data_IF_480666722984
#
_entry.id   IF_480666722984
#
_cell.length_a   1.000
_cell.length_b   1.000
_cell.length_c   1.000
_cell.angle_alpha   90.00
_cell.angle_beta   90.00
_cell.angle_gamma   90.00
#
_symmetry.space_group_name_H-M   'P 1'
#
loop_
_entity.id
_entity.type
_entity.pdbx_description
1 polymer ?
#
# COMPACT_ATOMS: atom_id res chain seq x y z
N UNK A 1 -11.75 -1.56 -0.15
CA UNK A 1 -12.01 0.36 -0.48
C UNK A 1 -13.53 0.70 0.13
N UNK A 2 -14.88 0.37 -0.67
CA UNK A 2 -16.07 0.74 -0.17
C UNK A 2 -16.30 0.70 0.82
N UNK A 3 -16.19 -0.65 1.78
CA UNK A 3 -16.62 -0.86 3.03
C UNK A 3 -15.98 0.01 4.18
N UNK A 4 -14.35 -0.10 4.07
CA UNK A 4 -13.34 1.44 4.51
C UNK A 4 -14.46 3.26 4.73
N UNK A 5 -14.76 3.02 3.13
CA UNK A 5 -15.25 4.33 3.24
C UNK A 5 -16.38 4.34 3.84
N UNK A 6 -17.16 3.37 4.10
CA UNK A 6 -19.16 3.38 4.79
C UNK A 6 -18.49 3.76 6.04
N UNK A 7 -17.69 2.90 6.24
CA UNK A 7 -17.15 3.15 8.07
C UNK A 7 -17.13 4.39 8.58
N UNK A 8 -15.87 4.97 7.71
CA UNK A 8 -15.93 6.64 8.20
C UNK A 8 -16.48 7.49 7.86
N UNK A 9 -18.11 7.10 6.87
CA UNK A 9 -18.80 7.85 6.39
C UNK A 9 -19.82 7.84 7.81
N UNK A 10 -20.15 6.72 8.29
CA UNK A 10 -21.35 6.60 9.68
C UNK A 10 -20.36 7.11 10.79
N UNK A 11 -19.20 6.54 10.49
CA UNK A 11 -18.57 7.29 12.29
C UNK A 11 -18.72 8.61 12.46
N UNK A 12 -18.67 9.31 10.97
CA UNK A 12 -18.93 11.24 10.82
C UNK A 12 -18.17 12.11 11.27
N UNK A 13 -16.77 11.62 11.83
CA UNK A 13 -15.71 12.31 12.84
C UNK A 13 -14.92 12.78 11.89
N UNK A 14 -14.81 14.34 12.63
CA UNK A 14 -13.56 14.93 11.69
C UNK A 14 -12.36 14.65 11.49
N UNK A 15 -11.62 14.19 12.13
CA UNK A 15 -10.84 12.88 12.13
C UNK A 15 -10.86 11.49 11.69
N UNK A 16 -12.12 11.32 11.05
CA UNK A 16 -12.04 9.73 10.57
C UNK A 16 -11.33 10.05 9.17
N UNK A 17 -10.63 9.26 8.94
CA UNK A 17 -10.27 9.06 7.17
C UNK A 17 -9.81 7.17 6.94
N UNK A 18 -9.55 7.40 5.65
CA UNK A 18 -9.19 6.06 4.57
C UNK A 18 -7.35 5.74 5.15
N UNK A 19 -6.86 5.13 5.39
CA UNK A 19 -5.61 4.64 4.75
C UNK A 19 -5.90 3.66 3.72
N UNK A 20 -4.81 3.94 2.44
CA UNK A 20 -5.10 3.39 1.52
C UNK A 20 -3.65 2.72 1.63
N UNK A 21 -3.85 1.20 1.25
CA UNK A 21 -2.82 0.30 1.62
C UNK A 21 -2.75 -0.78 0.30
N UNK A 22 -1.60 -0.76 -0.61
CA UNK A 22 -2.04 -1.57 -1.79
C UNK A 22 -2.20 -3.18 -1.35
N UNK A 23 -0.97 -3.53 -0.48
CA UNK A 23 -1.22 -5.00 -0.13
C UNK A 23 -2.98 -5.61 0.35
N UNK A 24 -3.80 -4.20 1.24
CA UNK A 24 -5.08 -4.57 1.22
C UNK A 24 -6.18 -4.07 0.28
N UNK A 25 -5.56 -3.31 -0.28
CA UNK A 25 -6.71 -3.11 -1.98
C UNK A 25 -6.61 -4.32 -2.81
N UNK A 26 -5.39 -4.97 -2.85
CA UNK A 26 -5.04 -6.27 -3.82
C UNK A 26 -5.25 -7.19 -3.13
N UNK A 27 -5.46 -7.73 -1.97
CA UNK A 27 -6.36 -8.89 -1.30
C UNK A 27 -7.36 -8.84 -1.35
N UNK A 28 -8.11 -7.41 -1.15
CA UNK A 28 -9.58 -7.64 -0.87
C UNK A 28 -10.28 -7.52 -2.60
N UNK A 29 -8.98 -7.58 -3.49
CA UNK A 29 -9.70 -7.28 -4.67
C UNK A 29 -10.73 -6.08 -5.09
N UNK A 30 -10.44 -5.15 -4.30
CA UNK A 30 -10.59 -3.68 -5.05
C UNK A 30 -9.58 -3.08 -6.08
N UNK A 31 -10.58 -2.26 -6.64
CA UNK A 31 -10.03 -1.42 -7.90
C UNK A 31 -9.34 -0.39 -7.41
N UNK A 32 -8.25 0.20 -8.12
CA UNK A 32 -7.95 1.46 -8.30
C UNK A 32 -8.68 2.72 -7.99
N UNK A 33 -9.65 2.63 -9.00
CA UNK A 33 -11.09 3.43 -9.63
C UNK A 33 -12.06 3.67 -7.96
N UNK A 34 -11.81 2.76 -6.63
CA UNK A 34 -12.86 2.64 -6.22
C UNK A 34 -12.19 3.91 -4.94
N UNK A 35 -10.84 4.38 -5.48
CA UNK A 35 -10.36 5.24 -4.36
C UNK A 35 -11.01 6.75 -4.68
N UNK A 36 -11.27 6.60 -5.88
CA UNK A 36 -12.58 8.19 -6.51
C UNK A 36 -13.56 7.67 -5.53
N UNK A 37 -14.56 7.08 -5.17
CA UNK A 37 -14.77 7.38 -4.30
C UNK A 37 -15.41 7.92 -2.98
N UNK A 38 -13.70 8.05 -2.52
CA UNK A 38 -13.29 8.83 -1.01
C UNK A 38 -13.22 9.91 -1.12
N UNK A 39 -13.92 10.74 -0.54
CA UNK A 39 -13.97 12.12 -0.89
C UNK A 39 -12.26 12.69 -0.27
N UNK A 40 -11.37 13.55 -0.98
CA UNK A 40 -9.98 13.70 -0.62
C UNK A 40 -9.51 14.07 0.55
N UNK A 41 -10.81 14.84 1.46
CA UNK A 41 -10.40 14.97 2.40
C UNK A 41 -10.02 14.25 3.56
N UNK A 42 -10.60 13.09 2.70
CA UNK A 42 -10.86 11.81 4.25
C UNK A 42 -9.40 10.59 3.68
N UNK A 43 -8.61 10.82 2.75
CA UNK A 43 -7.20 10.40 2.19
C UNK A 43 -6.28 10.99 3.32
N UNK A 44 -5.90 10.17 4.35
CA UNK A 44 -5.00 10.88 5.32
C UNK A 44 -3.52 9.95 4.92
N UNK A 45 -3.55 9.21 4.63
CA UNK A 45 -2.23 8.89 3.97
C UNK A 45 -2.50 6.89 3.23
N UNK A 46 -1.30 7.01 2.66
CA UNK A 46 -0.76 5.58 2.03
C UNK A 46 0.30 4.78 2.98
N UNK A 47 0.25 3.13 3.51
CA UNK A 47 1.19 2.06 3.44
C UNK A 47 1.56 1.86 2.33
N UNK A 48 3.39 1.85 1.89
CA UNK A 48 3.60 1.92 0.85
C UNK A 48 4.14 0.56 0.95
N UNK A 49 3.64 -0.44 0.08
CA UNK A 49 4.25 -1.75 -0.26
C UNK A 49 4.22 -2.55 -1.56
N UNK A 50 4.50 -3.60 -2.12
CA UNK A 50 4.24 -4.09 -2.90
C UNK A 50 3.64 -5.68 -2.69
N UNK A 51 3.21 -6.82 -3.61
CA UNK A 51 2.91 -8.01 -3.37
C UNK A 51 2.86 -8.78 -4.95
N UNK A 52 3.47 -10.00 -4.70
CA UNK A 52 2.99 -10.97 -5.81
C UNK A 52 1.52 -10.95 -6.52
N UNK A 53 1.49 -11.27 -7.76
CA UNK A 53 0.83 -11.46 -8.60
C UNK A 53 -0.69 -12.24 -8.16
N UNK A 54 -0.10 -13.02 -7.74
CA UNK A 54 -1.16 -14.46 -7.08
C UNK A 54 -1.74 -14.02 -5.64
N UNK A 55 -2.96 -14.34 -5.32
CA UNK A 55 -3.72 -14.29 -4.33
C UNK A 55 -3.45 -15.24 -3.39
N UNK A 56 -2.83 -15.45 -1.99
CA UNK A 56 -3.05 -16.61 -1.29
C UNK A 56 -4.31 -17.36 -1.31
N UNK A 57 -4.48 -18.32 -1.68
CA UNK A 57 -6.32 -19.00 -1.61
C UNK A 57 -6.68 -19.35 -0.01
N UNK A 58 -5.73 -19.00 1.05
CA UNK A 58 -6.51 -18.74 2.26
C UNK A 58 -6.58 -17.57 2.98
N UNK A 59 -7.23 -17.57 4.11
CA UNK A 59 -7.37 -16.37 5.01
C UNK A 59 -6.06 -16.29 6.01
N UNK A 60 -5.40 -17.59 6.44
CA UNK A 60 -4.26 -17.61 7.23
C UNK A 60 -3.27 -17.08 6.42
N UNK A 61 -3.36 -17.72 5.12
CA UNK A 61 -1.73 -17.24 4.26
C UNK A 61 -1.46 -15.73 3.90
N UNK A 62 -2.77 -15.15 3.76
CA UNK A 62 -3.02 -13.72 3.15
C UNK A 62 -2.58 -12.97 4.77
N UNK A 63 -2.98 -13.28 6.18
CA UNK A 63 -2.58 -12.99 7.04
C UNK A 63 -1.03 -13.04 7.35
N UNK A 64 -0.65 -14.21 6.99
CA UNK A 64 0.81 -14.18 7.00
C UNK A 64 1.82 -13.56 5.71
N UNK A 65 0.79 -13.60 4.93
CA UNK A 65 1.81 -12.46 3.99
C UNK A 65 1.86 -11.35 4.37
N UNK A 66 0.74 -10.66 5.00
CA UNK A 66 0.24 -9.25 5.32
C UNK A 66 1.15 -8.82 6.56
N UNK A 67 1.33 -9.55 7.44
CA UNK A 67 2.30 -9.57 8.77
C UNK A 67 4.18 -9.67 8.76
N UNK A 68 4.33 -10.58 7.82
CA UNK A 68 5.83 -10.99 7.47
C UNK A 68 6.30 -10.95 6.44
N UNK A 69 6.01 -10.74 5.38
CA UNK A 69 6.36 -11.17 4.03
C UNK A 69 5.72 -10.33 2.78
N UNK A 70 6.09 -9.00 2.90
CA UNK A 70 5.73 -8.29 2.07
C UNK A 70 6.97 -7.99 0.77
N UNK A 71 6.84 -7.18 -0.60
CA UNK A 71 7.77 -6.79 -1.28
C UNK A 71 8.06 -5.59 -1.03
N UNK A 72 9.57 -5.02 -1.58
CA UNK A 72 9.69 -3.44 -1.28
C UNK A 72 8.75 -3.08 -2.61
N UNK A 73 8.34 -1.55 -2.80
CA UNK A 73 7.84 -1.25 -3.82
C UNK A 73 8.75 -1.25 -5.66
N UNK A 74 7.76 -1.79 -6.24
CA UNK A 74 8.31 -1.94 -7.38
C UNK A 74 8.86 -3.66 -7.81
N UNK A 75 9.02 -4.40 -6.90
CA UNK A 75 9.40 -5.97 -6.84
C UNK A 75 8.12 -6.73 -6.78
N UNK A 76 7.11 -6.19 -6.98
CA UNK A 76 6.05 -7.24 -7.11
C UNK A 76 5.40 -6.67 -8.40
N UNK A 77 3.67 -7.14 -8.45
CA UNK A 77 3.40 -7.20 -9.36
C UNK A 77 1.92 -6.26 -9.31
N UNK A 78 2.20 -5.17 -8.04
CA UNK A 78 0.82 -4.04 -8.28
C UNK A 78 0.94 -2.63 -8.96
N UNK A 79 0.20 -2.56 -9.99
CA UNK A 79 0.74 -1.12 -10.53
C UNK A 79 0.11 0.33 -9.35
N UNK A 80 1.26 0.39 -8.95
CA UNK A 80 1.64 1.09 -7.82
C UNK A 80 1.76 2.86 -8.22
N UNK A 81 1.93 2.66 -9.47
CA UNK A 81 2.19 4.33 -10.43
C UNK A 81 0.79 5.05 -10.74
N UNK A 82 -0.54 3.88 -11.14
CA UNK A 82 -1.93 4.14 -11.22
C UNK A 82 -2.46 4.32 -9.65
N UNK A 83 -2.08 3.57 -8.53
CA UNK A 83 -2.04 4.14 -7.74
C UNK A 83 -2.08 4.98 -6.98
N UNK A 84 -0.51 5.66 -7.46
CA UNK A 84 0.22 7.29 -7.23
C UNK A 84 -0.74 8.05 -7.82
N UNK A 85 -1.07 7.77 -8.92
CA UNK A 85 -2.17 8.73 -9.65
C UNK A 85 -3.48 9.03 -9.28
N UNK A 86 -3.72 7.64 -8.54
CA UNK A 86 -5.13 8.13 -7.99
C UNK A 86 -5.66 8.83 -6.76
N UNK A 87 -4.35 8.98 -6.13
CA UNK A 87 -3.90 9.92 -4.51
C UNK A 87 -3.83 11.26 -5.05
N UNK A 88 -4.02 12.40 -4.04
CA UNK A 88 -3.23 13.21 -3.93
C UNK A 88 -1.98 13.57 -3.84
N UNK A 89 -1.06 14.45 -4.33
CA UNK A 89 0.17 14.11 -4.84
C UNK A 89 1.12 14.63 -3.89
N UNK A 90 0.61 15.02 -2.72
CA UNK A 90 1.03 15.38 -1.13
C UNK A 90 0.51 14.36 -0.27
N UNK A 91 -0.08 13.28 -0.75
CA UNK A 91 -0.53 12.33 0.39
C UNK A 91 0.61 11.61 0.89
N UNK A 92 0.82 11.72 2.51
CA UNK A 92 2.23 11.11 2.92
C UNK A 92 2.23 9.69 2.45
N UNK A 93 3.04 9.10 2.66
CA UNK A 93 3.25 7.85 1.97
C UNK A 93 4.44 7.12 3.09
N UNK A 94 3.75 6.31 4.14
CA UNK A 94 4.55 5.40 4.41
C UNK A 94 5.32 3.85 4.89
N UNK A 95 6.25 3.62 4.70
CA UNK A 95 6.79 2.72 3.84
C UNK A 95 6.30 1.28 5.06
N UNK A 96 5.75 0.03 4.54
CA UNK A 96 5.49 -0.68 5.31
C UNK A 96 5.83 -2.28 4.81
N UNK A 97 7.18 -2.30 5.31
CA UNK A 97 6.99 -4.08 4.19
C UNK A 97 7.91 -4.49 5.10
N UNK A 98 7.33 -5.66 6.11
CA UNK A 98 7.56 -6.87 6.81
C UNK A 98 8.68 -7.78 5.96
N UNK A 99 9.46 -8.09 6.29
CA UNK A 99 10.32 -9.13 5.41
C UNK A 99 11.07 -10.32 6.42
N UNK A 100 10.21 -11.12 7.26
CA UNK A 100 10.88 -11.28 8.53
C UNK A 100 11.93 -12.76 7.63
N UNK A 101 11.99 -13.18 6.07
CA UNK A 101 12.77 -14.14 5.61
C UNK A 101 13.81 -13.56 5.48
N UNK A 102 13.85 -12.00 5.16
CA UNK A 102 15.01 -11.29 4.71
C UNK A 102 15.60 -10.36 6.06
N UNK A 103 14.97 -10.64 6.89
CA UNK A 103 15.66 -10.19 8.01
C UNK A 103 16.53 -11.25 9.04
N UNK A 104 16.70 -12.41 8.43
CA UNK A 104 17.80 -13.37 8.79
C UNK A 104 19.27 -12.95 7.93
N UNK A 105 19.05 -12.40 7.35
CA UNK A 105 20.45 -12.31 6.04
C UNK A 105 20.58 -10.88 6.07
N UNK A 106 20.11 -10.06 6.15
CA UNK A 106 20.16 -8.44 5.90
C UNK A 106 19.55 -7.96 7.04
N UNK A 107 20.77 -6.71 7.47
CA UNK A 107 20.42 -5.97 8.53
C UNK A 107 19.31 -4.37 8.82
N UNK A 108 18.53 -4.36 10.12
CA UNK A 108 17.82 -3.49 9.55
C UNK A 108 17.88 -2.08 9.02
N UNK A 109 19.45 -1.50 8.98
CA UNK A 109 19.31 -0.46 8.29
C UNK A 109 19.37 -0.63 6.75
N UNK A 110 19.92 -2.38 6.34
CA UNK A 110 20.02 -2.28 5.14
C UNK A 110 18.64 -2.36 4.03
N UNK A 111 17.77 -3.34 5.21
CA UNK A 111 16.09 -2.91 4.70
C UNK A 111 15.79 -1.72 4.51
N UNK A 112 15.75 -1.16 5.57
CA UNK A 112 15.39 0.60 5.37
C UNK A 112 16.03 1.44 4.37
N UNK A 113 17.16 1.42 3.61
CA UNK A 113 17.98 2.18 2.64
C UNK A 113 17.42 1.08 1.38
N UNK A 114 17.28 -0.23 1.04
CA UNK A 114 16.53 -0.47 0.04
C UNK A 114 14.97 -0.48 0.09
N UNK A 115 14.09 -0.46 1.13
CA UNK A 115 12.87 0.07 1.23
C UNK A 115 12.66 1.58 0.63
N UNK A 116 13.46 3.04 1.07
CA UNK A 116 13.76 3.83 0.65
C UNK A 116 14.06 3.97 -0.80
N UNK A 117 15.05 3.12 -1.44
CA UNK A 117 15.44 3.13 -2.89
C UNK A 117 14.78 2.91 -3.80
N UNK A 118 13.81 1.59 -3.32
CA UNK A 118 12.52 1.32 -4.78
C UNK A 118 11.46 1.98 -4.23
N UNK A 119 11.36 2.56 -3.44
CA UNK A 119 9.88 4.12 -3.16
C UNK A 119 10.50 4.79 -3.98
N UNK A 120 12.21 5.77 -4.19
CA UNK A 120 12.07 6.10 -5.23
C UNK A 120 11.83 6.15 -6.76
N UNK A 121 12.45 5.07 -6.34
CA UNK A 121 12.27 4.41 -8.30
C UNK A 121 11.14 4.39 -8.60
N UNK A 122 10.20 3.95 -7.69
CA UNK A 122 8.38 4.64 -8.33
C UNK A 122 7.90 5.44 -8.30
N UNK A 123 8.50 6.55 -7.50
CA UNK A 123 7.95 7.30 -7.51
C UNK A 123 8.67 8.60 -8.81
N UNK A 124 9.49 8.34 -9.25
CA UNK A 124 10.51 8.75 -10.61
C UNK A 124 9.87 8.07 -11.51
N UNK A 125 9.22 7.02 -11.77
CA UNK A 125 8.00 6.74 -12.63
C UNK A 125 6.81 7.03 -12.76
N UNK A 126 6.58 7.86 -11.71
CA UNK A 126 5.34 8.91 -11.55
C UNK A 126 5.32 9.77 -12.57
N UNK A 127 6.75 10.57 -12.24
CA UNK A 127 6.88 11.58 -12.92
C UNK A 127 7.74 11.35 -14.39
N UNK A 128 7.92 10.55 -14.39
CA UNK A 128 8.23 10.57 -15.76
C UNK A 128 6.68 10.39 -17.58
N UNK A 129 6.62 11.23 -17.78
CA UNK A 129 6.16 10.97 -19.33
C UNK A 129 6.51 10.01 -20.48
#
# INVERSE_FOLDING_TARGET
MAQGARIVEAANRANGGVLIDPFHLSRSRSSIDEIASVPVKRLHFMQFCDVPAAIPPTMDEILAEARAERLFPGEGALDLVGLLRAVPRDLPLSIEVPTRTLARTMSASDRARRALASTRAVLARLDAR
#
